data_IF_086167725164
#
_entry.id   IF_086167725164
#
_cell.length_a   1.000
_cell.length_b   1.000
_cell.length_c   1.000
_cell.angle_alpha   90.00
_cell.angle_beta   90.00
_cell.angle_gamma   90.00
#
_symmetry.space_group_name_H-M   'P 1'
#
loop_
_entity.id
_entity.type
_entity.pdbx_description
1 polymer ?
#
# COMPACT_ATOMS: atom_id res chain seq x y z
N UNK A 1 24.03 34.74 -41.01
CA UNK A 1 23.08 33.62 -41.91
C UNK A 1 23.35 32.38 -41.29
N UNK A 2 22.36 31.73 -40.42
CA UNK A 2 22.34 30.40 -40.01
C UNK A 2 22.16 29.43 -40.93
N UNK A 3 22.99 28.66 -41.09
CA UNK A 3 22.43 27.74 -42.38
C UNK A 3 21.46 26.63 -42.32
N UNK A 4 20.77 27.21 -43.41
CA UNK A 4 19.23 26.46 -43.22
C UNK A 4 19.43 24.68 -43.06
N UNK A 5 20.57 24.20 -43.10
CA UNK A 5 20.72 22.52 -42.94
C UNK A 5 20.95 22.72 -41.53
N UNK A 6 21.90 23.60 -40.59
CA UNK A 6 21.52 23.71 -38.99
C UNK A 6 19.95 23.97 -38.34
N UNK A 7 19.33 24.61 -39.40
CA UNK A 7 17.86 24.93 -38.54
C UNK A 7 16.90 23.55 -38.82
N UNK A 8 17.40 22.74 -39.70
CA UNK A 8 16.49 21.15 -39.91
C UNK A 8 16.74 20.34 -39.01
N UNK A 9 18.46 20.24 -38.53
CA UNK A 9 18.61 19.35 -37.13
C UNK A 9 18.22 19.86 -35.89
N UNK A 10 18.06 21.19 -35.92
CA UNK A 10 17.73 21.37 -34.83
C UNK A 10 15.77 21.06 -34.38
N UNK A 11 15.31 20.94 -35.35
CA UNK A 11 13.75 20.57 -35.48
C UNK A 11 13.65 19.35 -35.28
N UNK A 12 14.86 18.38 -35.61
CA UNK A 12 14.46 17.26 -35.41
C UNK A 12 14.86 16.35 -34.03
N UNK A 13 16.22 17.05 -33.90
CA UNK A 13 16.32 16.80 -32.33
C UNK A 13 15.21 17.12 -31.22
N UNK A 14 14.51 18.33 -31.45
CA UNK A 14 13.58 19.13 -30.26
C UNK A 14 11.99 17.87 -30.76
N UNK A 15 11.99 17.08 -31.63
CA UNK A 15 10.74 16.32 -31.67
C UNK A 15 11.08 14.98 -30.96
N UNK A 16 12.46 14.09 -31.08
CA UNK A 16 12.81 12.71 -30.36
C UNK A 16 12.58 12.82 -28.61
N UNK A 17 12.56 14.05 -27.75
CA UNK A 17 12.14 14.50 -26.79
C UNK A 17 11.09 14.30 -25.67
N UNK A 18 9.87 14.38 -27.20
CA UNK A 18 8.68 14.04 -26.65
C UNK A 18 8.35 12.82 -27.10
N UNK A 19 8.91 12.08 -27.28
CA UNK A 19 8.67 10.21 -27.47
C UNK A 19 9.01 9.81 -26.20
N UNK A 20 9.57 10.44 -25.00
CA UNK A 20 8.60 9.09 -23.44
C UNK A 20 8.19 9.14 -23.05
N UNK A 21 7.53 7.87 -24.06
CA UNK A 21 6.22 7.33 -23.67
C UNK A 21 5.91 6.99 -21.88
N UNK A 22 5.00 7.91 -21.80
CA UNK A 22 4.84 7.71 -20.47
C UNK A 22 3.78 6.18 -20.29
N UNK A 23 5.12 5.32 -19.74
CA UNK A 23 4.60 4.03 -19.60
C UNK A 23 3.97 4.39 -18.28
N UNK A 24 2.18 4.21 -18.15
CA UNK A 24 1.09 4.21 -17.32
C UNK A 24 1.37 3.10 -16.32
N UNK A 25 1.97 3.19 -15.66
CA UNK A 25 2.24 2.22 -14.52
C UNK A 25 1.21 1.63 -13.66
N UNK A 26 0.59 0.55 -14.83
CA UNK A 26 -0.59 0.01 -13.96
C UNK A 26 -0.09 -1.07 -12.37
N UNK A 27 0.91 -0.53 -12.26
CA UNK A 27 1.91 -1.37 -10.73
C UNK A 27 0.90 -0.58 -9.56
N UNK A 28 0.87 -1.31 -8.32
CA UNK A 28 0.68 -0.78 -6.87
C UNK A 28 0.77 0.68 -6.57
N UNK A 29 0.41 1.58 -6.34
CA UNK A 29 0.51 2.62 -5.51
C UNK A 29 1.87 2.78 -4.72
N UNK A 30 2.41 1.62 -3.92
CA UNK A 30 3.53 1.58 -2.89
C UNK A 30 3.81 0.20 -3.32
N UNK A 31 4.92 -0.34 -2.82
CA UNK A 31 5.21 -1.70 -3.21
C UNK A 31 4.83 -2.69 -1.35
N UNK A 32 4.07 -4.18 -1.54
CA UNK A 32 3.78 -4.10 -0.57
C UNK A 32 4.66 -3.60 1.08
N UNK A 33 5.72 -4.24 0.67
CA UNK A 33 6.94 -3.90 1.79
C UNK A 33 7.04 -2.69 2.43
N UNK A 34 6.90 -1.54 1.57
CA UNK A 34 6.24 -0.46 2.12
C UNK A 34 5.44 0.06 2.50
N UNK A 35 4.21 -0.62 2.57
CA UNK A 35 2.71 -0.49 3.16
C UNK A 35 3.52 -1.75 4.46
N UNK A 36 3.75 -2.56 4.39
CA UNK A 36 3.97 -3.33 5.72
C UNK A 36 4.93 -2.43 6.46
N UNK A 37 6.07 -1.63 6.01
CA UNK A 37 6.74 -1.26 7.47
C UNK A 37 5.59 0.79 7.85
N UNK A 38 5.04 0.72 7.14
CA UNK A 38 3.63 1.39 7.00
C UNK A 38 2.81 1.29 8.64
N UNK A 39 2.53 -0.09 8.41
CA UNK A 39 1.77 -0.66 9.28
C UNK A 39 2.72 -0.75 10.73
N UNK A 40 3.98 -1.43 10.71
CA UNK A 40 4.74 -2.03 11.61
C UNK A 40 4.47 -0.06 12.23
N UNK A 41 5.15 1.12 12.00
CA UNK A 41 5.16 2.38 12.21
C UNK A 41 4.13 2.72 13.15
N UNK A 42 2.80 2.29 12.40
CA UNK A 42 1.76 2.35 13.38
C UNK A 42 1.57 1.97 14.61
N UNK A 43 1.54 0.16 14.28
CA UNK A 43 1.46 -0.55 15.39
C UNK A 43 2.95 -0.30 16.53
N UNK A 44 3.93 0.36 16.46
CA UNK A 44 4.91 0.96 17.13
C UNK A 44 4.48 2.56 18.08
N UNK A 45 3.87 2.96 17.07
CA UNK A 45 3.47 4.42 18.02
C UNK A 45 1.92 3.71 18.59
N UNK A 46 1.15 2.84 18.73
CA UNK A 46 0.48 2.53 19.40
C UNK A 46 0.86 1.66 20.25
N UNK A 47 1.85 1.22 21.25
CA UNK A 47 2.87 1.05 22.01
C UNK A 47 3.23 -0.68 21.84
N UNK A 48 3.36 -1.41 20.66
CA UNK A 48 3.47 -2.78 20.75
C UNK A 48 4.63 -2.44 19.90
N UNK A 49 5.59 -3.85 20.22
CA UNK A 49 6.98 -4.39 19.71
C UNK A 49 6.35 -5.07 18.54
N UNK A 50 7.54 -5.07 17.54
CA UNK A 50 7.51 -5.85 16.43
C UNK A 50 7.48 -7.29 16.32
N UNK A 51 7.93 -7.64 18.04
CA UNK A 51 7.95 -9.21 17.99
C UNK A 51 6.15 -9.96 18.61
N UNK A 52 5.55 -8.92 18.45
CA UNK A 52 4.28 -9.08 19.69
C UNK A 52 3.56 -9.60 18.19
N UNK A 53 3.64 -9.36 17.06
CA UNK A 53 2.47 -9.53 16.03
C UNK A 53 3.13 -9.77 14.62
N UNK A 54 2.51 -10.50 13.42
CA UNK A 54 2.55 -10.90 12.17
C UNK A 54 1.82 -10.05 11.12
N UNK A 55 2.52 -9.56 10.11
CA UNK A 55 1.66 -8.60 8.98
C UNK A 55 2.19 -9.64 8.07
N UNK A 56 0.62 -9.65 7.08
CA UNK A 56 0.43 -10.37 5.78
C UNK A 56 0.29 -8.85 4.74
N UNK A 57 0.88 -8.68 4.11
CA UNK A 57 0.38 -7.72 2.92
C UNK A 57 0.42 -7.69 1.44
N UNK A 58 -1.09 -8.00 0.98
CA UNK A 58 -0.82 -8.20 -0.53
C UNK A 58 -2.27 -6.88 -1.14
N UNK A 59 -1.41 -6.91 -2.40
CA UNK A 59 -2.03 -6.28 -3.29
C UNK A 59 -2.70 -6.92 -4.34
N UNK A 60 -4.06 -6.37 -4.34
CA UNK A 60 -5.13 -6.77 -5.40
C UNK A 60 -4.95 -5.77 -6.41
N UNK A 61 -5.42 -5.83 -7.82
CA UNK A 61 -5.42 -5.36 -8.74
C UNK A 61 -6.72 -4.91 -9.01
N UNK A 62 -7.59 -5.74 -8.71
CA UNK A 62 -8.92 -5.66 -8.91
C UNK A 62 -9.65 -4.55 -7.80
N UNK A 63 -8.84 -3.63 -6.96
CA UNK A 63 -9.02 -2.58 -5.99
C UNK A 63 -9.77 -2.80 -5.06
N UNK A 64 -10.32 -4.31 -4.76
CA UNK A 64 -10.88 -4.02 -3.48
C UNK A 64 -10.15 -5.26 -2.36
N UNK A 65 -9.12 -5.35 -1.56
CA UNK A 65 -9.59 -6.08 -0.63
C UNK A 65 -11.05 -6.40 0.70
N UNK A 66 -11.01 -7.40 1.14
CA UNK A 66 -11.37 -7.83 2.43
C UNK A 66 -12.01 -6.77 3.13
N UNK A 67 -10.75 -5.85 3.43
CA UNK A 67 -10.95 -4.91 4.51
C UNK A 67 -10.82 -3.39 4.19
N UNK A 68 -11.17 -3.48 2.94
CA UNK A 68 -10.93 -2.24 2.03
C UNK A 68 -9.41 -1.74 1.41
N UNK A 69 -9.98 -0.61 0.00
CA UNK A 69 -8.50 -0.26 -1.23
C UNK A 69 -8.03 -1.79 -1.14
N UNK A 70 -7.23 -1.68 -1.97
CA UNK A 70 -6.20 -2.52 -2.97
C UNK A 70 -5.08 -3.26 -2.56
N UNK A 71 -5.40 -3.33 -1.13
CA UNK A 71 -4.07 -4.06 -0.36
C UNK A 71 -5.05 -4.88 0.52
N UNK A 72 -4.77 -6.06 0.86
CA UNK A 72 -4.93 -7.07 1.79
C UNK A 72 -4.15 -6.43 2.85
N UNK A 73 -4.80 -5.97 4.19
CA UNK A 73 -3.57 -6.25 5.28
C UNK A 73 -3.92 -7.09 6.53
N UNK A 74 -3.44 -7.93 6.67
CA UNK A 74 -4.19 -8.75 7.92
C UNK A 74 -2.77 -8.81 9.14
N UNK A 75 -3.29 -7.85 10.02
CA UNK A 75 -2.30 -8.66 11.50
C UNK A 75 -2.93 -9.60 11.96
N UNK A 76 -2.07 -10.03 12.99
CA UNK A 76 -2.20 -11.16 13.87
C UNK A 76 -1.04 -11.09 15.10
N UNK A 77 -1.99 -10.97 16.23
CA UNK A 77 -1.21 -10.64 17.60
C UNK A 77 -0.85 -12.63 17.82
N UNK A 78 0.43 -12.26 18.61
CA UNK A 78 0.51 -13.22 19.26
C UNK A 78 0.21 -13.83 20.54
N UNK A 79 -0.25 -13.14 20.70
CA UNK A 79 -1.76 -13.32 22.10
C UNK A 79 -2.66 -13.62 21.66
N UNK A 80 -3.00 -13.56 21.04
CA UNK A 80 -4.07 -14.08 20.13
C UNK A 80 -4.30 -14.22 18.68
N UNK A 81 -3.54 -15.30 18.28
CA UNK A 81 -3.40 -15.79 17.12
C UNK A 81 -4.45 -16.27 16.22
N UNK A 82 -5.49 -16.71 17.06
CA UNK A 82 -7.00 -16.56 15.85
C UNK A 82 -7.92 -15.76 15.51
N UNK A 83 -7.17 -14.65 15.48
CA UNK A 83 -7.56 -12.80 15.51
C UNK A 83 -7.35 -12.38 14.55
N UNK A 84 -8.17 -12.19 13.31
CA UNK A 84 -7.14 -11.53 12.49
C UNK A 84 -7.89 -9.97 12.36
N UNK A 85 -6.87 -9.33 12.41
CA UNK A 85 -7.11 -7.55 12.37
C UNK A 85 -7.14 -7.13 11.05
N UNK A 86 -7.54 -6.62 9.97
CA UNK A 86 -7.79 -6.40 9.31
C UNK A 86 -7.54 -4.95 9.38
N UNK A 87 -6.33 -4.40 8.69
CA UNK A 87 -6.43 -2.68 8.23
C UNK A 87 -6.23 -2.55 6.78
N UNK A 88 -6.58 -1.02 6.71
CA UNK A 88 -6.36 0.00 5.30
C UNK A 88 -5.67 0.71 5.20
N UNK A 89 -4.68 0.45 3.92
CA UNK A 89 -3.97 2.03 3.85
C UNK A 89 -4.66 3.12 3.37
N UNK A 90 -5.02 3.72 3.82
CA UNK A 90 -5.57 5.19 2.92
C UNK A 90 -4.68 6.17 1.90
N UNK A 91 -4.32 5.56 1.18
CA UNK A 91 -3.15 5.99 0.05
C UNK A 91 -3.79 7.27 -0.78
N UNK A 92 -4.62 7.72 -0.94
CA UNK A 92 -5.36 8.80 -1.49
C UNK A 92 -5.73 9.76 -0.24
N UNK A 93 -5.44 9.71 0.93
CA UNK A 93 -5.97 10.51 1.64
C UNK A 93 -4.68 12.00 1.77
N UNK A 94 -4.68 13.11 1.78
CA UNK A 94 -3.43 13.84 1.91
C UNK A 94 -2.44 13.68 3.54
N UNK A 95 -2.84 13.16 4.30
CA UNK A 95 -1.76 12.12 5.43
C UNK A 95 -1.69 10.57 5.30
N UNK A 96 -2.09 10.33 4.19
CA UNK A 96 -1.80 8.55 3.99
C UNK A 96 -1.86 7.89 5.47
N UNK A 97 -2.52 7.60 5.65
CA UNK A 97 -2.53 7.02 7.42
C UNK A 97 -3.04 5.30 7.26
N UNK A 98 -2.92 4.61 8.40
CA UNK A 98 -3.04 3.18 8.33
C UNK A 98 -4.37 3.42 9.38
N UNK A 99 -5.30 2.69 9.16
CA UNK A 99 -6.53 2.60 10.11
C UNK A 99 -7.05 0.96 10.47
N UNK A 100 -7.27 0.72 11.41
CA UNK A 100 -8.19 -1.30 11.61
C UNK A 100 -9.41 -0.97 10.71
N UNK A 101 -10.11 -1.73 9.93
CA UNK A 101 -11.27 -1.56 9.20
C UNK A 101 -11.86 -2.93 9.77
N UNK A 102 -11.31 -3.95 10.55
CA UNK A 102 -12.17 -4.75 10.47
C UNK A 102 -11.64 -5.41 11.72
N UNK A 103 -12.03 -6.90 12.12
CA UNK A 103 -11.75 -7.43 13.12
C UNK A 103 -12.61 -9.12 12.53
N UNK A 104 -11.88 -9.86 13.09
CA UNK A 104 -12.13 -11.37 12.08
C UNK A 104 -12.09 -12.59 12.85
N UNK A 105 -12.26 -13.41 13.67
CA UNK A 105 -12.08 -14.61 14.18
C UNK A 105 -12.11 -16.07 12.80
N UNK A 106 -10.80 -16.56 13.08
CA UNK A 106 -10.89 -17.42 11.50
C UNK A 106 -11.92 -18.43 12.36
N UNK A 107 -11.90 -19.21 11.32
CA UNK A 107 -13.38 -19.95 11.05
C UNK A 107 -13.28 -21.06 12.36
N UNK A 108 -14.46 -21.23 12.81
CA UNK A 108 -15.36 -21.87 13.62
C UNK A 108 -14.90 -21.51 15.02
N UNK A 109 -14.70 -20.15 15.28
CA UNK A 109 -14.46 -19.43 16.47
C UNK A 109 -15.75 -17.82 16.55
N UNK A 110 -16.36 -17.99 17.89
CA UNK A 110 -17.53 -17.09 17.92
C UNK A 110 -16.65 -16.27 19.11
N UNK A 111 -15.52 -16.05 18.97
CA UNK A 111 -14.63 -14.53 19.85
C UNK A 111 -16.11 -13.28 20.01
N UNK A 112 -15.98 -12.66 20.65
CA UNK A 112 -16.50 -11.32 20.65
C UNK A 112 -16.20 -10.45 21.38
N UNK A 113 -14.89 -10.81 21.96
CA UNK A 113 -13.93 -9.45 22.93
C UNK A 113 -12.47 -9.95 22.26
N UNK A 114 -12.43 -8.76 21.70
CA UNK A 114 -11.48 -8.71 20.25
C UNK A 114 -9.83 -7.78 21.40
N UNK A 115 -8.98 -8.30 22.01
CA UNK A 115 -7.73 -7.50 22.48
C UNK A 115 -7.04 -5.87 22.12
N UNK A 116 -7.16 -6.33 20.56
CA UNK A 116 -6.73 -4.78 19.81
C UNK A 116 -7.15 -4.42 18.97
N UNK A 117 -8.62 -4.65 19.08
CA UNK A 117 -9.49 -3.79 18.60
C UNK A 117 -9.49 -2.17 18.24
N UNK A 118 -9.32 -1.57 17.43
CA UNK A 118 -9.02 0.18 17.64
C UNK A 118 -10.43 1.00 17.56
#
# INVERSE_FOLDING_TARGET
MLNRNAALLIIILAISILSTGCNISSGPPESEESVKQKVVAHLISKGYKESEFNIEVKYYKSGESKFGGPYAINVVFNDEPNVIYGYKYNYKSENKDITQNGVAPMEGKNDKNFKHAE
#
